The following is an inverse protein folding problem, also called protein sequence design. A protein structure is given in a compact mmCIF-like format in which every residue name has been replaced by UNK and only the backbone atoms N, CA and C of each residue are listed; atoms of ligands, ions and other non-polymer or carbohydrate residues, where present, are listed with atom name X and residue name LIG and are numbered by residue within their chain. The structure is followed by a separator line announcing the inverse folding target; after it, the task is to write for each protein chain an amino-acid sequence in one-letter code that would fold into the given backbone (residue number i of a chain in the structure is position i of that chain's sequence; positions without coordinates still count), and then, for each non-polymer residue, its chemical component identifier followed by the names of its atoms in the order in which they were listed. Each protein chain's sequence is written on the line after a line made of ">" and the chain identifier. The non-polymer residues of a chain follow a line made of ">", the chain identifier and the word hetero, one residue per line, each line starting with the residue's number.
data_IF_921382527598
#
_entry.id   IF_921382527598
#
_cell.length_a   1.000
_cell.length_b   1.000
_cell.length_c   1.000
_cell.angle_alpha   90.00
_cell.angle_beta   90.00
_cell.angle_gamma   90.00
#
_symmetry.space_group_name_H-M   'P 1'
#
loop_
_entity.id
_entity.type
_entity.pdbx_description
1 polymer ?
#
# COMPACT_ATOMS: atom_id res chain seq x y z
N UNK A 1 -11.24 13.72 2.02
CA UNK A 1 -10.77 12.12 2.04
C UNK A 1 -9.75 11.52 2.17
N UNK A 2 -8.45 11.87 1.78
CA UNK A 2 -7.23 11.59 2.44
C UNK A 2 -6.74 11.59 3.69
N UNK A 3 -7.66 12.22 4.64
CA UNK A 3 -7.17 12.76 6.27
C UNK A 3 -8.48 12.13 6.58
N UNK A 4 -8.90 11.27 6.05
CA UNK A 4 -10.31 10.44 7.16
C UNK A 4 -9.66 8.90 7.60
N UNK A 5 -10.06 8.73 8.73
CA UNK A 5 -9.66 7.60 9.13
C UNK A 5 -10.11 6.26 8.24
N UNK A 6 -10.08 4.58 8.66
CA UNK A 6 -10.34 3.64 8.34
C UNK A 6 -12.24 3.92 8.51
N UNK A 7 -12.39 4.35 9.43
CA UNK A 7 -14.31 4.05 10.10
C UNK A 7 -15.05 5.35 9.12
N UNK A 8 -14.81 6.33 8.86
CA UNK A 8 -14.61 7.59 8.01
C UNK A 8 -14.75 7.10 6.60
N UNK A 9 -13.43 6.66 6.37
CA UNK A 9 -13.63 6.02 4.80
C UNK A 9 -15.02 4.70 4.47
N UNK A 10 -14.63 3.83 5.60
CA UNK A 10 -15.80 3.04 5.02
C UNK A 10 -17.57 3.79 5.21
N UNK A 11 -17.67 4.45 6.22
CA UNK A 11 -18.52 5.33 6.13
C UNK A 11 -18.91 6.37 4.74
N UNK A 12 -18.45 6.89 4.58
CA UNK A 12 -18.25 7.49 3.00
C UNK A 12 -18.63 6.27 2.02
N UNK A 13 -17.67 5.38 2.17
CA UNK A 13 -18.57 4.37 0.76
C UNK A 13 -19.68 3.47 0.97
N UNK A 14 -20.27 3.37 2.39
CA UNK A 14 -21.46 3.00 2.32
C UNK A 14 -22.78 4.08 2.25
N UNK A 15 -22.35 4.88 2.23
CA UNK A 15 -23.00 6.17 2.11
C UNK A 15 -23.58 6.54 0.61
N UNK A 16 -22.27 6.11 -0.15
CA UNK A 16 -21.96 6.54 -1.63
C UNK A 16 -21.39 7.98 -2.01
N UNK A 17 -20.95 8.35 -0.64
CA UNK A 17 -20.07 9.20 -1.03
C UNK A 17 -18.47 9.37 -1.92
N UNK A 18 -18.19 8.34 -1.67
CA UNK A 18 -17.26 8.01 -2.95
C UNK A 18 -17.29 6.72 -3.74
N UNK A 19 -16.99 6.07 -4.47
CA UNK A 19 -16.78 4.61 -4.94
C UNK A 19 -15.36 4.11 -4.32
N UNK A 20 -14.92 2.82 -4.31
CA UNK A 20 -13.69 2.57 -4.32
C UNK A 20 -11.97 2.22 -5.40
N UNK A 21 -13.43 2.74 -6.50
CA UNK A 21 -12.20 3.44 -7.77
C UNK A 21 -11.88 4.82 -7.12
N UNK A 22 -12.99 5.62 -7.09
CA UNK A 22 -12.29 7.09 -6.56
C UNK A 22 -11.50 7.08 -5.50
N UNK A 23 -11.41 6.73 -4.65
CA UNK A 23 -10.65 6.36 -3.54
C UNK A 23 -9.18 6.13 -4.13
N UNK A 24 -9.07 4.56 -4.32
CA UNK A 24 -7.98 4.33 -5.11
C UNK A 24 -7.47 5.61 -5.87
N UNK A 25 -8.07 5.82 -6.99
CA UNK A 25 -7.40 7.01 -8.03
C UNK A 25 -6.81 7.90 -6.94
N UNK A 26 -7.57 8.57 -5.85
CA UNK A 26 -7.51 9.60 -4.87
C UNK A 26 -5.72 9.22 -4.09
N UNK A 27 -5.73 8.08 -4.16
CA UNK A 27 -4.52 7.78 -3.29
C UNK A 27 -3.24 7.54 -4.27
N UNK A 28 -3.35 6.72 -4.91
CA UNK A 28 -2.60 6.34 -6.66
C UNK A 28 -1.92 8.22 -6.98
N UNK A 29 -2.92 9.35 -7.23
CA UNK A 29 -2.13 10.48 -7.46
C UNK A 29 -1.35 10.93 -6.26
N UNK A 30 -2.17 10.81 -5.01
CA UNK A 30 -0.94 11.34 -4.39
C UNK A 30 0.03 10.47 -3.63
N UNK A 31 0.16 9.23 -4.05
CA UNK A 31 1.38 8.46 -3.79
C UNK A 31 2.65 9.15 -5.07
N UNK A 32 1.93 9.70 -6.38
CA UNK A 32 2.50 10.35 -7.27
C UNK A 32 3.35 11.54 -7.33
N UNK A 33 2.54 12.52 -5.98
CA UNK A 33 2.72 13.55 -5.90
C UNK A 33 3.78 13.70 -4.69
N UNK A 34 3.43 12.44 -4.08
CA UNK A 34 4.91 12.38 -2.70
C UNK A 34 5.87 11.13 -3.05
N UNK A 35 6.34 11.32 -4.59
CA UNK A 35 7.25 10.60 -4.91
C UNK A 35 8.57 10.53 -4.49
N UNK A 36 8.92 11.89 -3.90
CA UNK A 36 10.21 12.03 -3.47
C UNK A 36 10.36 12.13 -1.80
N UNK A 37 9.28 11.30 -0.98
CA UNK A 37 9.49 11.06 0.30
C UNK A 37 9.99 9.41 0.10
N UNK A 38 9.92 8.81 -1.20
CA UNK A 38 10.36 7.25 -1.67
C UNK A 38 9.69 6.20 -0.81
N UNK A 39 8.68 6.47 -0.73
CA UNK A 39 7.97 5.48 1.15
C UNK A 39 7.32 4.01 -0.14
N UNK A 40 7.36 3.96 -1.13
CA UNK A 40 7.03 2.85 -1.76
C UNK A 40 7.80 2.83 -2.93
N UNK A 41 8.21 1.12 -3.13
CA UNK A 41 9.03 0.35 -3.64
C UNK A 41 8.41 0.29 -5.20
N UNK A 42 7.49 -0.01 -5.18
CA UNK A 42 6.19 -0.92 -6.17
C UNK A 42 4.73 -0.34 -6.31
N UNK A 43 4.60 0.31 -7.34
CA UNK A 43 3.11 0.90 -7.01
C UNK A 43 2.44 0.42 -9.21
N UNK A 44 1.47 -0.06 -8.64
CA UNK A 44 1.15 -0.48 -9.85
C UNK A 44 -0.87 -0.11 -10.43
N UNK A 45 -0.93 0.78 -10.93
CA UNK A 45 -2.29 1.32 -11.09
C UNK A 45 -3.16 0.48 -11.75
N UNK A 46 -3.08 -0.33 -12.73
CA UNK A 46 -3.40 -1.30 -13.22
C UNK A 46 -4.26 -2.39 -12.47
N UNK A 47 -3.15 -3.08 -11.38
CA UNK A 47 -3.58 -3.74 -10.55
C UNK A 47 -4.40 -3.30 -9.27
N UNK A 48 -4.31 -2.24 -8.63
CA UNK A 48 -5.11 -1.36 -7.84
C UNK A 48 -6.27 -1.13 -8.71
N UNK A 49 -6.39 -0.49 -9.48
CA UNK A 49 -7.85 -0.02 -10.01
C UNK A 49 -8.86 -1.30 -10.02
N UNK A 50 -8.28 -3.00 -10.71
CA UNK A 50 -8.96 -3.76 -11.20
C UNK A 50 -9.10 -4.61 -9.79
N UNK A 51 -8.93 -4.00 -8.54
CA UNK A 51 -9.14 -4.69 -6.97
C UNK A 51 -10.20 -3.24 -6.55
N UNK A 52 -9.94 -2.41 -6.95
CA UNK A 52 -11.10 -1.47 -6.88
C UNK A 52 -12.44 -1.40 -7.66
N UNK A 53 -12.36 -1.78 -8.22
CA UNK A 53 -13.41 -2.25 -9.38
C UNK A 53 -14.73 -3.47 -8.98
N UNK A 54 -13.41 -4.52 -8.39
CA UNK A 54 -14.04 -5.62 -7.95
C UNK A 54 -14.64 -5.79 -6.26
N UNK A 55 -13.77 -4.47 -5.66
CA UNK A 55 -14.41 -4.33 -4.22
C UNK A 55 -15.97 -3.75 -4.31
N UNK A 56 -15.81 -2.26 -5.60
CA UNK A 56 -17.24 -1.38 -5.97
C UNK A 56 -18.12 -2.60 -6.23
N UNK A 57 -17.95 -3.50 -7.23
CA UNK A 57 -19.09 -4.52 -7.74
C UNK A 57 -19.36 -5.54 -6.52
N UNK A 58 -18.41 -5.64 -5.16
CA UNK A 58 -19.11 -6.22 -4.07
C UNK A 58 -19.96 -5.97 -3.45
N UNK A 59 -19.64 -4.48 -3.09
CA UNK A 59 -20.65 -3.35 -2.42
C UNK A 59 -21.76 -3.07 -3.02
N UNK A 60 -22.12 -2.92 -4.46
CA UNK A 60 -22.93 -2.64 -5.15
C UNK A 60 -23.82 -3.55 -5.22
N UNK A 61 -23.37 -5.14 -5.05
CA UNK A 61 -24.75 -6.45 -4.97
C UNK A 61 -24.46 -6.26 -3.46
N UNK A 62 -23.73 -5.67 -2.32
CA UNK A 62 -24.29 -6.12 -0.84
C UNK A 62 -23.93 -6.94 -0.09
N UNK A 63 -22.81 -7.65 -0.50
CA UNK A 63 -21.32 -8.41 -0.49
C UNK A 63 -20.34 -8.14 0.44
N UNK A 64 -20.12 -6.68 0.19
CA UNK A 64 -19.52 -5.98 1.25
C UNK A 64 -18.78 -6.15 2.75
N UNK A 65 -17.77 -6.39 3.37
CA UNK A 65 -17.83 -6.63 5.01
C UNK A 65 -17.10 -5.31 4.93
N UNK A 66 -16.41 -5.51 6.49
CA UNK A 66 -15.94 -4.07 7.19
C UNK A 66 -15.00 -3.16 6.18
N UNK A 67 -13.97 -4.21 5.53
CA UNK A 67 -12.76 -3.47 4.95
C UNK A 67 -13.00 -3.04 3.69
N UNK A 68 -14.20 -3.38 2.84
CA UNK A 68 -14.16 -4.05 1.50
C UNK A 68 -14.54 -2.26 0.67
N UNK A 69 -13.14 -2.16 -0.46
CA UNK A 69 -12.54 -1.37 -1.04
C UNK A 69 -11.88 -0.44 -0.31
N UNK A 70 -11.54 -0.34 0.79
CA UNK A 70 -10.83 0.20 1.32
C UNK A 70 -8.86 0.21 1.12
N UNK A 71 -8.22 1.04 1.11
CA UNK A 71 -6.84 1.19 0.73
C UNK A 71 -6.07 0.56 1.72
N UNK A 72 -5.55 0.11 1.03
CA UNK A 72 -3.87 -0.51 2.14
C UNK A 72 -2.43 -0.08 1.01
N UNK A 73 -1.73 -0.53 1.92
CA UNK A 73 -0.24 -0.99 1.08
C UNK A 73 0.32 -1.90 2.11
N UNK A 74 1.51 -2.44 1.63
CA UNK A 74 1.70 -4.10 2.33
C UNK A 74 3.43 -3.64 2.10
N UNK A 75 3.97 -3.54 3.42
CA UNK A 75 5.79 -3.82 3.63
C UNK A 75 6.19 -4.58 2.43
N UNK A 76 7.13 -4.18 1.64
CA UNK A 76 7.54 -5.03 0.75
C UNK A 76 8.33 -6.75 1.11
N UNK A 77 8.54 -7.06 2.31
CA UNK A 77 8.49 -8.51 2.92
C UNK A 77 7.60 -9.21 2.73
N UNK A 78 6.16 -8.53 3.14
CA UNK A 78 5.00 -9.38 2.44
C UNK A 78 4.86 -9.93 1.16
N UNK A 79 4.99 -11.02 0.86
CA UNK A 79 5.35 -11.91 -0.46
C UNK A 79 3.63 -11.23 -0.86
N UNK A 80 3.49 -10.85 -2.39
CA UNK A 80 2.04 -10.47 -3.03
C UNK A 80 2.03 -10.78 -4.74
N UNK A 81 1.38 -12.12 -4.77
CA UNK A 81 0.87 -12.31 -6.26
C UNK A 81 0.37 -11.13 -7.25
N UNK A 82 1.42 -11.03 -8.16
CA UNK A 82 1.38 -9.85 -9.38
C UNK A 82 2.00 -8.41 -9.08
N UNK A 83 2.63 -8.14 -7.23
CA UNK A 83 3.72 -7.27 -7.04
C UNK A 83 4.95 -7.95 -7.06
N UNK A 84 6.13 -7.52 -7.64
CA UNK A 84 7.67 -7.44 -7.02
C UNK A 84 7.61 -7.84 -5.59
N UNK A 85 8.21 -8.18 -4.88
CA UNK A 85 8.77 -8.53 -3.40
C UNK A 85 9.85 -8.60 -3.45
N UNK A 86 10.78 -7.53 -2.99
CA UNK A 86 11.85 -7.40 -2.92
C UNK A 86 13.36 -7.52 -1.98
N UNK A 87 12.02 -7.31 -0.75
CA UNK A 87 12.49 -6.86 0.72
C UNK A 87 13.64 -5.66 1.09
N UNK A 88 13.65 -4.99 0.03
CA UNK A 88 14.32 -3.62 -0.14
C UNK A 88 15.79 -3.92 -0.73
N UNK A 89 15.94 -4.85 -1.00
CA UNK A 89 17.57 -6.02 -1.32
C UNK A 89 17.52 -5.43 -3.27
N UNK A 90 19.05 -5.49 -3.81
CA UNK A 90 18.67 -5.84 -5.09
C UNK A 90 18.76 -7.77 -5.44
N UNK A 91 19.22 -8.50 -3.95
CA UNK A 91 19.21 -9.73 -4.58
C UNK A 91 17.56 -10.13 -5.14
N UNK A 92 16.79 -9.74 -4.46
CA UNK A 92 15.04 -9.93 -5.04
C UNK A 92 14.60 -8.84 -5.96
N UNK A 93 15.42 -8.16 -6.50
CA UNK A 93 14.83 -7.00 -7.48
C UNK A 93 13.59 -7.10 -8.53
N UNK A 94 14.00 -8.22 -8.85
CA UNK A 94 12.71 -8.96 -9.65
C UNK A 94 12.29 -10.37 -9.46
N UNK A 95 12.49 -10.34 -8.52
CA UNK A 95 11.23 -11.94 -7.73
C UNK A 95 9.58 -11.25 -7.72
N UNK A 96 9.24 -11.92 -7.97
CA UNK A 96 7.84 -12.55 -8.70
C UNK A 96 7.66 -13.27 -7.79
N UNK A 97 6.35 -13.20 -6.32
CA UNK A 97 6.05 -14.46 -5.45
C UNK A 97 4.93 -15.36 -6.40
N UNK A 98 4.70 -16.40 -6.85
CA UNK A 98 4.19 -17.80 -6.77
C UNK A 98 2.99 -17.71 -5.74
N UNK A 99 3.23 -16.92 -4.76
CA UNK A 99 1.95 -17.08 -3.66
C UNK A 99 1.83 -15.95 -3.24
N UNK A 100 0.90 -15.51 -2.38
CA UNK A 100 0.29 -14.41 -1.18
C UNK A 100 0.62 -14.76 -0.11
N UNK A 101 1.44 -14.08 0.47
CA UNK A 101 1.32 -14.11 2.24
C UNK A 101 0.41 -14.37 3.16
N UNK A 102 0.27 -15.04 3.90
CA UNK A 102 -1.21 -15.12 4.86
C UNK A 102 -1.99 -13.99 5.17
N UNK A 103 -1.41 -13.30 5.72
CA UNK A 103 -2.24 -11.68 5.91
C UNK A 103 -2.55 -10.95 4.77
N UNK A 104 -2.08 -11.06 3.21
CA UNK A 104 -2.17 -10.27 2.11
C UNK A 104 -3.69 -11.03 1.49
N UNK A 105 -3.36 -12.74 1.48
CA UNK A 105 -4.44 -13.52 1.01
C UNK A 105 -5.55 -12.95 2.51
N UNK A 106 -5.74 -13.02 3.41
CA UNK A 106 -6.96 -12.49 3.87
C UNK A 106 -7.25 -10.56 4.41
N UNK A 107 -6.48 -9.86 4.08
CA UNK A 107 -6.93 -8.83 3.68
C UNK A 107 -7.52 -8.29 2.26
N UNK A 108 -6.80 -9.14 0.97
CA UNK A 108 -7.64 -9.39 -0.01
C UNK A 108 -8.88 -9.86 -0.25
N UNK A 109 -9.11 -11.33 0.29
CA UNK A 109 -10.29 -11.36 0.73
C UNK A 109 -10.96 -10.99 1.59
N UNK A 110 -11.07 -10.05 2.31
CA UNK A 110 -11.89 -8.91 3.18
C UNK A 110 -12.04 -7.70 1.93
N UNK A 111 -11.49 -7.82 0.78
CA UNK A 111 -11.86 -6.81 -0.12
C UNK A 111 -11.08 -5.40 -0.20
N UNK A 112 -10.26 -5.45 0.48
CA UNK A 112 -9.00 -4.50 0.45
C UNK A 112 -8.87 -4.17 -0.72
N UNK A 113 -8.09 -2.92 -1.03
CA UNK A 113 -7.59 -2.26 -2.43
C UNK A 113 -5.82 -2.66 -1.77
N UNK A 114 -4.94 -2.68 -2.21
CA UNK A 114 -3.10 -2.66 -2.31
C UNK A 114 -3.15 -1.40 -3.22
N UNK A 115 -2.52 -0.98 -2.54
CA UNK A 115 -1.85 0.41 -2.87
C UNK A 115 -0.44 0.36 -3.67
N UNK A 116 0.09 -0.70 -3.27
CA UNK A 116 1.60 -1.09 -3.82
C UNK A 116 2.48 -1.41 -2.48
N UNK A 117 3.83 -1.51 -2.78
CA UNK A 117 4.77 -2.45 -1.93
C UNK A 117 5.65 -1.12 -0.51
N UNK A 118 5.81 -0.89 -0.12
CA UNK A 118 6.42 0.15 0.85
C UNK A 118 7.60 0.11 1.22
N UNK A 119 8.33 0.41 1.17
CA UNK A 119 9.79 0.49 1.24
C UNK A 119 10.16 0.06 2.97
N UNK A 120 11.42 -0.42 2.73
CA UNK A 120 11.66 -1.18 4.35
C UNK A 120 13.34 -0.75 4.30
N UNK A 121 14.11 -1.04 5.33
CA UNK A 121 15.61 -1.81 5.69
C UNK A 121 15.44 -2.81 4.75
N UNK A 122 16.96 -3.23 4.36
CA UNK A 122 16.91 -4.08 3.55
C UNK A 122 17.24 -5.60 4.19
N UNK A 123 16.51 -6.67 3.87
CA UNK A 123 15.30 -7.80 4.74
C UNK A 123 15.64 -7.69 6.10
N UNK A 124 14.67 -6.22 6.30
CA UNK A 124 14.36 -5.68 7.28
C UNK A 124 14.71 -5.43 8.34
N UNK A 125 16.86 -5.14 7.97
CA UNK A 125 17.87 -5.11 9.04
C UNK A 125 18.08 -3.64 9.25
N UNK A 126 17.73 -3.05 9.63
CA UNK A 126 18.03 -1.89 10.50
C UNK A 126 16.86 -0.57 10.63
N UNK A 127 17.50 0.48 11.36
CA UNK A 127 16.15 1.16 12.45
C UNK A 127 16.01 2.53 11.80
N UNK A 128 16.18 2.88 10.45
CA UNK A 128 16.42 4.37 9.37
C UNK A 128 15.90 4.29 8.07
N UNK A 129 15.57 2.73 7.78
CA UNK A 129 15.20 2.99 6.23
C UNK A 129 16.31 3.72 5.05
N UNK A 130 17.36 3.31 5.87
CA UNK A 130 18.69 3.97 4.85
C UNK A 130 19.09 3.49 4.02
N UNK A 131 19.31 2.23 4.41
CA UNK A 131 20.23 0.90 3.58
C UNK A 131 19.15 0.60 2.28
N UNK A 132 18.04 0.90 2.03
CA UNK A 132 17.52 0.08 1.37
C UNK A 132 18.27 0.54 -0.39
N UNK A 133 17.83 -0.46 -1.09
CA UNK A 133 18.36 -0.40 -2.33
C UNK A 133 18.24 0.05 -3.56
N UNK A 134 16.79 0.55 -3.01
CA UNK A 134 15.84 1.48 -3.54
C UNK A 134 16.13 2.98 -3.51
N UNK A 135 17.13 3.32 -2.17
CA UNK A 135 17.27 4.31 -1.77
C UNK A 135 16.51 4.34 -0.35
N UNK A 136 16.77 5.92 0.44
CA UNK A 136 16.23 6.24 1.64
C UNK A 136 14.94 6.37 1.89
N UNK A 137 14.03 6.16 2.82
CA UNK A 137 12.81 6.77 2.82
C UNK A 137 12.81 8.06 3.59
N UNK A 138 12.27 9.52 3.41
CA UNK A 138 12.81 10.59 3.80
C UNK A 138 11.19 10.82 4.73
N UNK A 139 11.39 11.26 5.88
CA UNK A 139 10.24 11.43 6.94
C UNK A 139 9.52 12.66 6.87
N UNK A 140 8.16 12.23 6.37
CA UNK A 140 7.40 13.64 6.40
C UNK A 140 7.23 15.25 6.96
N UNK A 141 7.21 14.46 8.37
CA UNK A 141 7.78 15.27 9.66
C UNK A 141 8.80 16.65 9.36
N UNK A 142 10.13 15.95 8.87
CA UNK A 142 11.82 16.74 8.73
C UNK A 142 11.95 15.62 7.58
N UNK A 143 12.19 16.05 6.19
CA UNK A 143 13.00 15.55 5.52
C UNK A 143 14.61 15.29 5.95
N UNK A 144 15.42 15.77 6.96
CA UNK A 144 16.20 15.75 7.55
C UNK A 144 16.45 14.31 8.19
N UNK A 145 15.70 14.33 8.96
CA UNK A 145 15.18 13.10 9.92
C UNK A 145 15.11 11.89 9.36
N UNK A 146 15.12 10.36 9.88
CA UNK A 146 15.06 9.12 9.85
C UNK A 146 13.56 8.94 9.57
N UNK A 147 12.56 7.97 9.15
CA UNK A 147 11.64 8.03 9.41
C UNK A 147 11.24 6.53 9.88
N UNK A 148 12.27 6.44 10.71
CA UNK A 148 12.79 4.72 11.49
C UNK A 148 12.93 3.83 10.60
N UNK A 149 13.06 2.92 11.03
CA UNK A 149 12.89 0.91 10.31
C UNK A 149 12.38 0.06 11.39
N UNK A 150 12.76 -1.06 10.65
CA UNK A 150 12.63 -1.15 9.38
C UNK A 150 11.62 -1.55 8.52
N UNK A 151 10.46 -0.40 9.22
CA UNK A 151 9.07 -0.73 7.97
C UNK A 151 8.86 1.01 8.08
N UNK A 152 9.84 2.06 7.78
CA UNK A 152 10.14 3.61 7.31
C UNK A 152 8.81 3.78 6.00
N UNK A 153 9.10 3.43 5.08
CA UNK A 153 8.07 3.60 4.13
C UNK A 153 6.77 3.04 4.78
N UNK A 154 6.57 2.14 5.10
CA UNK A 154 5.29 1.63 5.85
C UNK A 154 4.56 3.24 6.75
N UNK A 155 5.32 3.78 7.95
CA UNK A 155 5.35 4.73 8.45
C UNK A 155 5.37 5.97 7.62
N UNK A 156 6.00 6.44 6.88
CA UNK A 156 6.14 7.87 5.92
C UNK A 156 5.10 7.59 5.37
N UNK A 157 4.51 6.58 5.04
CA UNK A 157 3.29 6.80 3.65
C UNK A 157 1.91 6.85 4.51
N UNK A 158 1.93 6.65 5.68
CA UNK A 158 0.90 6.79 7.29
C UNK A 158 0.39 8.23 7.25
#
# INVERSE_FOLDING_TARGET
>A
MHAKSLTELRAALAAKECSAVELAQLYLKRIDAARDLNAFVHVDADLTLAQAKAADAELARGAGGALTGLPIAHKDVFVTRGWRSTAGSKMLANYESPFDATVVARLQAAGMVTLGKTNMDEFAMGSSNENSAFGAVKNPWDTNAVPGGSSGGSSAAV
#
